data_IF_957515037629
#
_entry.id   IF_957515037629
#
_cell.length_a   1.000
_cell.length_b   1.000
_cell.length_c   1.000
_cell.angle_alpha   90.00
_cell.angle_beta   90.00
_cell.angle_gamma   90.00
#
_symmetry.space_group_name_H-M   'P 1'
#
loop_
_entity.id
_entity.type
_entity.pdbx_description
1 polymer ?
#
# COMPACT_ATOMS: atom_id res chain seq x y z
N UNK A 1 21.26 6.97 17.94
CA UNK A 1 20.88 8.02 17.02
C UNK A 1 19.56 7.84 16.74
N UNK A 2 18.86 8.52 16.59
CA UNK A 2 17.37 7.97 16.10
C UNK A 2 17.46 8.43 14.49
N UNK A 3 17.65 7.12 13.58
CA UNK A 3 17.58 6.86 12.27
C UNK A 3 16.49 7.66 11.49
N UNK A 4 17.13 8.03 10.23
CA UNK A 4 16.02 8.85 9.58
C UNK A 4 14.80 8.76 9.38
N UNK A 5 14.56 7.33 9.10
CA UNK A 5 13.03 6.45 8.86
C UNK A 5 12.28 6.80 10.68
N UNK A 6 12.99 6.62 11.43
CA UNK A 6 12.06 7.07 12.70
C UNK A 6 11.81 8.75 13.05
N UNK A 7 12.66 9.43 12.68
CA UNK A 7 12.11 10.86 12.74
C UNK A 7 11.61 11.13 12.07
N UNK A 8 10.94 10.43 10.23
CA UNK A 8 10.00 10.77 9.79
C UNK A 8 9.19 10.23 9.81
N UNK A 9 8.90 9.06 10.48
CA UNK A 9 7.55 8.32 11.44
C UNK A 9 7.25 9.23 12.48
N UNK A 10 7.99 9.60 13.32
CA UNK A 10 7.24 10.55 14.56
C UNK A 10 7.05 11.85 13.78
N UNK A 11 7.34 12.32 12.56
CA UNK A 11 6.77 13.85 12.66
C UNK A 11 5.30 13.34 11.66
N UNK A 12 5.26 12.21 11.06
CA UNK A 12 3.98 12.04 10.53
C UNK A 12 2.54 11.52 11.71
N UNK A 13 3.73 9.98 12.15
CA UNK A 13 2.07 9.96 13.54
C UNK A 13 2.34 11.48 14.25
N UNK A 14 3.23 12.07 14.75
CA UNK A 14 2.67 13.15 15.43
C UNK A 14 1.41 13.78 14.93
N UNK A 15 0.58 14.03 13.73
CA UNK A 15 -0.31 14.42 13.14
C UNK A 15 -1.53 13.31 13.85
N UNK A 16 -1.08 12.01 13.91
CA UNK A 16 -2.27 11.10 15.12
C UNK A 16 -2.81 11.40 16.21
N UNK A 17 -4.17 11.91 16.19
CA UNK A 17 -4.79 12.20 17.32
C UNK A 17 -5.54 13.71 17.59
N UNK A 18 -4.55 14.54 16.18
CA UNK A 18 -4.86 16.14 16.40
C UNK A 18 -5.93 16.23 15.65
N UNK A 19 -7.13 15.74 14.68
CA UNK A 19 -8.14 15.99 14.26
C UNK A 19 -8.49 14.29 13.67
N UNK A 20 -9.77 14.15 14.60
CA UNK A 20 -10.87 13.50 14.46
C UNK A 20 -11.21 12.75 12.66
N UNK A 21 -11.36 13.89 11.81
CA UNK A 21 -11.59 13.74 10.69
C UNK A 21 -10.60 13.22 9.74
N UNK A 22 -9.61 13.56 9.75
CA UNK A 22 -8.27 13.20 9.52
C UNK A 22 -8.00 11.66 9.74
N UNK A 23 -7.69 11.36 11.14
CA UNK A 23 -7.85 10.45 12.08
C UNK A 23 -8.80 9.05 11.12
N UNK A 24 -10.12 9.51 10.99
CA UNK A 24 -11.02 8.72 10.51
C UNK A 24 -11.14 7.93 9.21
N UNK A 25 -10.01 9.06 8.12
CA UNK A 25 -10.28 8.96 6.83
C UNK A 25 -9.18 8.10 6.91
N UNK A 26 -7.67 8.49 7.50
CA UNK A 26 -6.32 7.45 7.43
C UNK A 26 -7.06 6.46 8.00
N UNK A 27 -7.62 5.67 8.95
CA UNK A 27 -8.40 4.67 9.30
C UNK A 27 -8.97 3.98 8.43
N UNK A 28 -9.89 4.34 7.43
CA UNK A 28 -10.75 3.83 6.22
C UNK A 28 -9.64 3.55 5.50
N UNK A 29 -8.71 4.43 4.82
CA UNK A 29 -7.61 4.27 3.97
C UNK A 29 -6.75 3.32 4.17
N UNK A 30 -6.62 2.76 5.74
CA UNK A 30 -5.20 1.92 6.09
C UNK A 30 -5.83 0.71 5.88
N UNK A 31 -7.20 0.14 6.20
CA UNK A 31 -7.81 -0.61 5.79
C UNK A 31 -7.70 -1.27 4.94
N UNK A 32 -7.62 -2.71 5.15
CA UNK A 32 -7.62 -4.21 4.02
C UNK A 32 -8.22 -4.13 2.97
N UNK A 33 -9.78 -3.61 3.23
CA UNK A 33 -10.74 -3.65 1.87
C UNK A 33 -10.97 -2.66 1.11
N UNK A 34 -10.96 -1.47 1.68
CA UNK A 34 -11.18 -0.43 0.83
C UNK A 34 -10.31 0.16 -0.44
N UNK A 35 -8.98 -0.20 -0.28
CA UNK A 35 -7.82 0.10 -1.80
C UNK A 35 -7.86 -1.00 -1.91
N UNK A 36 -7.57 -2.08 -1.79
CA UNK A 36 -7.46 -3.25 -2.54
C UNK A 36 -8.94 -3.69 -3.63
N UNK A 37 -10.02 -3.63 -2.78
CA UNK A 37 -11.48 -3.98 -3.16
C UNK A 37 -11.42 -2.90 -4.43
N UNK A 38 -10.90 -1.30 -4.37
CA UNK A 38 -10.76 -0.35 -5.56
C UNK A 38 -10.03 -0.75 -6.28
N UNK A 39 -9.07 -0.63 -6.00
CA UNK A 39 -8.20 -1.53 -6.88
C UNK A 39 -8.48 -2.13 -8.41
N UNK A 40 -8.97 -3.86 -7.59
CA UNK A 40 -9.36 -4.88 -8.24
C UNK A 40 -10.80 -4.03 -8.60
N UNK A 41 -11.60 -3.30 -8.55
CA UNK A 41 -12.47 -2.76 -9.41
C UNK A 41 -12.03 -1.98 -10.57
N UNK A 42 -10.96 -0.95 -10.11
CA UNK A 42 -10.21 -0.18 -11.24
C UNK A 42 -9.57 -1.15 -13.06
N UNK A 43 -9.17 -2.08 -11.81
CA UNK A 43 -8.44 -3.22 -13.25
C UNK A 43 -9.93 -4.07 -13.97
N UNK A 44 -10.40 -4.01 -12.96
CA UNK A 44 -11.59 -5.03 -14.17
C UNK A 44 -12.45 -3.88 -14.67
N UNK A 45 -12.64 -2.84 -14.58
CA UNK A 45 -13.23 -1.98 -15.31
C UNK A 45 -12.15 -1.86 -16.52
N UNK A 46 -11.01 -1.55 -16.20
CA UNK A 46 -10.17 -1.82 -17.22
C UNK A 46 -9.51 -2.59 -18.37
N UNK A 47 -10.40 -3.77 -17.62
CA UNK A 47 -10.61 -4.86 -18.70
C UNK A 47 -11.08 -4.92 -20.09
N UNK A 48 -12.54 -4.09 -19.61
CA UNK A 48 -13.42 -3.66 -20.84
C UNK A 48 -13.52 -2.66 -21.50
N UNK A 49 -12.46 -1.32 -20.60
CA UNK A 49 -11.83 -0.88 -21.61
C UNK A 49 -10.73 -0.53 -22.75
N UNK A 50 -11.99 -0.20 -24.33
CA UNK A 50 -10.66 0.07 -25.28
C UNK A 50 -12.30 0.16 -26.47
N UNK A 51 -11.96 1.19 -27.11
CA UNK A 51 -12.51 1.60 -28.42
C UNK A 51 -12.50 0.38 -29.25
N UNK A 52 -11.40 0.06 -29.74
CA UNK A 52 -10.89 -1.04 -30.46
C UNK A 52 -10.31 -2.38 -29.93
N UNK A 53 -10.58 -3.69 -30.78
CA UNK A 53 -9.99 -5.01 -30.53
C UNK A 53 -8.28 -4.48 -29.50
N UNK A 54 -7.69 -4.18 -30.26
CA UNK A 54 -5.84 -3.76 -30.35
C UNK A 54 -5.74 -2.99 -28.70
N UNK A 55 -6.62 -1.94 -28.44
CA UNK A 55 -6.61 -1.28 -27.30
C UNK A 55 -7.27 -2.08 -26.32
N UNK A 56 -7.82 -2.93 -26.43
CA UNK A 56 -8.31 -3.61 -25.70
C UNK A 56 -7.96 -4.61 -24.61
N UNK A 57 -6.78 -5.57 -25.77
CA UNK A 57 -6.24 -6.35 -25.64
C UNK A 57 -5.06 -6.32 -24.93
N UNK A 58 -4.43 -4.93 -25.48
CA UNK A 58 -3.50 -4.02 -24.06
C UNK A 58 -3.78 -3.89 -23.42
N UNK A 59 -5.13 -3.56 -22.83
CA UNK A 59 -5.67 -3.53 -21.38
C UNK A 59 -5.74 -4.94 -20.97
N UNK A 60 -6.32 -5.98 -21.27
CA UNK A 60 -6.04 -7.36 -20.63
C UNK A 60 -4.92 -8.05 -20.55
N UNK A 61 -3.81 -7.56 -21.17
CA UNK A 61 -2.37 -8.29 -21.25
C UNK A 61 -1.49 -6.88 -19.93
N UNK A 62 -1.87 -5.95 -19.81
CA UNK A 62 -1.74 -5.17 -18.90
C UNK A 62 -2.07 -5.69 -16.79
N UNK A 63 -3.52 -6.05 -17.15
CA UNK A 63 -3.97 -6.44 -15.90
C UNK A 63 -3.48 -8.12 -15.73
N UNK A 64 -3.01 -8.79 -16.62
CA UNK A 64 -1.92 -10.05 -16.44
C UNK A 64 -0.77 -9.89 -15.87
N UNK A 65 -0.11 -8.40 -16.63
CA UNK A 65 1.23 -8.25 -15.88
C UNK A 65 1.29 -7.72 -14.43
N UNK A 66 0.32 -7.15 -13.84
CA UNK A 66 -0.22 -6.56 -12.98
C UNK A 66 -0.47 -7.61 -11.82
N UNK A 67 -1.64 -8.86 -12.31
CA UNK A 67 -1.10 -10.25 -11.15
C UNK A 67 0.17 -10.78 -11.56
N UNK A 68 0.63 -10.68 -12.14
CA UNK A 68 1.91 -11.50 -12.19
C UNK A 68 2.79 -10.51 -11.51
N UNK A 69 2.94 -10.01 -11.32
CA UNK A 69 3.69 -8.72 -10.87
C UNK A 69 3.16 -8.71 -9.33
N UNK A 70 2.20 -9.22 -8.69
CA UNK A 70 1.68 -9.22 -7.77
C UNK A 70 2.19 -10.48 -6.87
N UNK A 71 1.77 -11.36 -7.68
CA UNK A 71 2.83 -12.68 -7.02
C UNK A 71 3.58 -12.69 -6.88
N UNK A 72 4.99 -12.01 -8.14
CA UNK A 72 5.98 -11.96 -7.97
C UNK A 72 6.51 -10.93 -6.58
N UNK A 73 5.97 -9.81 -6.38
CA UNK A 73 6.17 -9.22 -5.49
C UNK A 73 5.83 -9.54 -4.11
N UNK A 74 4.74 -10.58 -3.97
CA UNK A 74 4.55 -11.21 -2.68
C UNK A 74 5.45 -12.19 -2.33
N UNK A 75 5.96 -13.21 -3.45
CA UNK A 75 7.11 -14.09 -2.90
C UNK A 75 8.23 -13.55 -3.01
N UNK A 76 9.26 -12.08 -3.17
CA UNK A 76 9.89 -11.81 -2.93
C UNK A 76 9.68 -11.12 -1.66
N UNK A 77 8.57 -10.34 -0.99
CA UNK A 77 8.55 -10.09 0.30
C UNK A 77 8.49 -11.08 1.48
N UNK A 78 7.81 -12.41 0.92
CA UNK A 78 7.43 -13.77 1.96
C UNK A 78 9.21 -14.26 1.77
N UNK A 79 10.61 -13.92 0.60
CA UNK A 79 11.49 -14.75 1.13
C UNK A 79 12.22 -13.57 1.93
N UNK A 80 11.95 -12.44 2.19
CA UNK A 80 12.50 -11.21 2.98
C UNK A 80 12.12 -11.40 3.97
N UNK A 81 10.95 -12.09 4.70
CA UNK A 81 10.27 -11.82 5.71
C UNK A 81 10.93 -13.17 6.46
N UNK A 82 11.73 -14.07 6.09
CA UNK A 82 12.88 -14.96 6.59
C UNK A 82 14.31 -14.63 6.70
N UNK A 83 14.45 -13.51 6.41
CA UNK A 83 16.26 -12.47 6.09
C UNK A 83 15.68 -11.35 7.60
N UNK A 84 14.54 -10.61 7.34
CA UNK A 84 14.73 -9.32 8.52
C UNK A 84 13.07 -9.80 9.47
N UNK A 85 13.99 -9.88 10.67
CA UNK A 85 12.80 -9.38 11.98
C UNK A 85 12.75 -8.18 12.63
N UNK A 86 11.95 -7.28 11.91
CA UNK A 86 12.23 -5.79 13.07
C UNK A 86 10.81 -5.42 14.08
N UNK A 87 11.27 -5.26 14.87
CA UNK A 87 10.29 -4.81 15.61
C UNK A 87 9.43 -3.44 14.74
N UNK A 88 7.93 -3.69 14.84
CA UNK A 88 6.94 -2.26 14.53
C UNK A 88 7.55 -1.16 15.25
N UNK A 89 6.69 -0.27 14.91
CA UNK A 89 6.83 1.64 15.74
C UNK A 89 5.93 1.62 17.03
N UNK A 90 4.82 0.93 17.54
CA UNK A 90 4.00 0.43 18.36
C UNK A 90 4.99 -0.53 19.67
N UNK A 91 5.84 -1.37 19.37
CA UNK A 91 6.35 -2.29 20.10
C UNK A 91 8.04 -1.83 20.22
N UNK A 92 8.08 -0.94 19.16
CA UNK A 92 10.12 -0.55 19.78
C UNK A 92 9.74 0.55 20.84
N UNK A 93 8.65 1.36 20.50
CA UNK A 93 8.00 2.97 21.02
C UNK A 93 7.05 2.68 21.71
N UNK A 94 7.03 2.02 23.06
CA UNK A 94 5.43 1.93 23.90
C UNK A 94 5.06 2.74 24.57
N UNK A 95 4.35 4.27 24.35
CA UNK A 95 3.31 5.12 24.54
C UNK A 95 3.99 6.08 24.19
N UNK A 96 4.58 6.12 23.08
CA UNK A 96 5.58 7.52 22.56
C UNK A 96 4.38 7.55 20.83
N UNK A 97 3.85 5.97 20.63
CA UNK A 97 3.18 6.00 19.02
C UNK A 97 1.56 6.14 19.35
N UNK A 98 0.93 6.90 18.68
CA UNK A 98 -0.51 6.76 18.48
C UNK A 98 -0.81 6.07 17.84
N UNK A 99 -1.29 4.36 17.93
CA UNK A 99 -1.71 3.81 16.88
C UNK A 99 -3.31 3.94 16.93
N UNK A 100 -3.58 4.31 15.86
CA UNK A 100 -5.03 4.37 15.69
C UNK A 100 -5.90 3.31 14.47
N UNK A 101 -5.33 1.92 14.57
CA UNK A 101 -5.19 0.97 13.84
C UNK A 101 -4.96 -0.38 14.89
N UNK A 102 -5.73 -1.73 14.00
CA UNK A 102 -5.16 -2.82 15.22
C UNK A 102 -3.72 -3.35 15.01
N UNK A 103 -3.34 -3.75 16.52
CA UNK A 103 -2.25 -4.60 15.99
C UNK A 103 -1.87 -5.96 15.06
N UNK A 104 -1.21 -5.19 13.79
CA UNK A 104 -0.90 -6.56 12.78
C UNK A 104 -0.11 -7.40 13.44
N UNK A 105 -0.29 -8.85 13.76
CA UNK A 105 0.44 -10.10 13.94
C UNK A 105 1.41 -10.35 12.80
N UNK A 106 1.52 -9.76 11.71
CA UNK A 106 1.89 -10.08 10.77
C UNK A 106 3.87 -9.45 10.33
N UNK A 107 4.73 -10.07 9.67
CA UNK A 107 5.99 -9.61 9.86
C UNK A 107 5.68 -7.94 9.79
N UNK A 108 6.66 -7.12 9.97
CA UNK A 108 6.89 -5.50 9.86
C UNK A 108 7.54 -5.17 8.63
N UNK A 109 7.97 -6.16 7.93
CA UNK A 109 9.44 -5.50 6.70
C UNK A 109 9.40 -6.76 5.69
N UNK A 110 9.57 -6.75 4.68
CA UNK A 110 9.02 -5.52 4.14
C UNK A 110 7.18 -5.63 4.04
N UNK A 111 6.48 -4.46 3.82
CA UNK A 111 5.10 -3.68 3.85
C UNK A 111 4.56 -4.96 2.54
N UNK A 112 4.14 -5.54 3.24
CA UNK A 112 3.50 -6.81 1.78
C UNK A 112 2.27 -6.19 0.91
N UNK A 113 1.57 -5.31 1.76
CA UNK A 113 0.34 -4.31 1.13
C UNK A 113 1.03 -3.45 0.46
N UNK A 114 2.25 -2.82 0.53
CA UNK A 114 2.58 -1.56 -0.38
C UNK A 114 3.18 -1.87 -1.78
N UNK A 115 3.88 -3.29 -1.52
CA UNK A 115 4.34 -4.00 -2.46
C UNK A 115 3.32 -4.32 -3.42
N UNK A 116 2.47 -5.29 -3.01
CA UNK A 116 1.14 -5.25 -3.60
C UNK A 116 0.66 -4.38 -4.74
N UNK A 117 0.08 -3.43 -3.61
CA UNK A 117 -0.10 -1.73 -4.09
C UNK A 117 0.59 -1.46 -5.76
N UNK A 118 2.26 -1.12 -5.11
CA UNK A 118 2.95 -0.93 -6.10
C UNK A 118 2.82 -1.74 -7.64
N UNK A 119 2.74 -3.06 -6.69
CA UNK A 119 3.08 -3.74 -8.39
C UNK A 119 1.63 -3.65 -8.99
N UNK A 120 0.46 -3.63 -8.53
CA UNK A 120 -0.86 -3.31 -9.30
C UNK A 120 -0.74 -2.06 -9.96
N UNK A 121 -0.10 -1.14 -9.54
CA UNK A 121 -0.30 -0.11 -10.29
C UNK A 121 0.90 0.36 -11.99
N UNK A 122 2.04 -0.48 -11.33
CA UNK A 122 2.94 -0.32 -12.53
C UNK A 122 2.48 -1.46 -13.63
N UNK A 123 1.84 -2.48 -13.20
CA UNK A 123 0.70 -3.55 -14.51
C UNK A 123 0.27 -2.84 -15.18
N UNK A 124 -0.59 -2.23 -14.31
CA UNK A 124 -1.78 -1.12 -15.33
C UNK A 124 -1.15 0.10 -16.05
N UNK A 125 0.25 0.53 -15.41
CA UNK A 125 0.44 2.00 -15.94
C UNK A 125 1.01 1.39 -17.65
N UNK A 126 1.40 0.26 -17.84
CA UNK A 126 2.10 -0.97 -18.94
C UNK A 126 1.20 -0.33 -20.28
N UNK A 127 -0.37 -0.74 -19.53
CA UNK A 127 -1.53 -0.61 -20.75
C UNK A 127 -2.25 0.87 -20.89
N UNK A 128 -2.39 1.36 -19.64
CA UNK A 128 -3.26 2.68 -19.73
C UNK A 128 -2.44 3.43 -18.32
N UNK A 129 -1.52 4.51 -18.68
CA UNK A 129 -1.16 5.25 -18.00
C UNK A 129 -2.22 5.95 -17.50
N UNK A 130 -3.21 6.82 -17.24
CA UNK A 130 -3.85 7.28 -16.44
C UNK A 130 -4.37 6.17 -15.29
N UNK A 131 -5.03 5.48 -15.63
CA UNK A 131 -5.07 4.31 -14.73
C UNK A 131 -4.40 3.82 -13.85
N UNK A 132 -3.06 4.03 -14.32
CA UNK A 132 -2.12 3.86 -13.52
C UNK A 132 -1.58 4.61 -12.53
N UNK A 133 -1.53 5.80 -12.49
CA UNK A 133 -1.63 7.00 -11.62
C UNK A 133 -2.57 6.92 -11.00
N UNK A 134 -3.62 6.58 -11.05
CA UNK A 134 -4.87 6.48 -10.61
C UNK A 134 -4.64 5.40 -9.55
N UNK A 135 -4.22 4.12 -9.75
CA UNK A 135 -4.08 2.99 -9.24
C UNK A 135 -2.45 3.87 -7.93
N UNK A 136 -1.51 4.03 -8.75
CA UNK A 136 -0.24 4.65 -8.00
C UNK A 136 -0.65 5.81 -6.75
N UNK A 137 -1.89 6.70 -6.73
CA UNK A 137 -1.56 7.18 -5.84
C UNK A 137 -2.79 7.10 -4.92
N UNK A 138 -3.55 5.83 -5.41
CA UNK A 138 -4.08 4.79 -4.12
C UNK A 138 -3.30 4.06 -3.06
N UNK A 139 -2.15 3.31 -4.18
CA UNK A 139 -0.92 2.87 -3.32
C UNK A 139 -0.05 3.47 -2.53
N UNK A 140 0.34 4.90 -3.13
CA UNK A 140 0.97 5.72 -2.06
C UNK A 140 -0.02 6.31 -1.13
N UNK A 141 -0.80 6.67 -0.75
CA UNK A 141 -2.16 6.98 -0.10
C UNK A 141 -2.29 5.72 1.49
N UNK A 142 -2.14 4.76 0.80
CA UNK A 142 -2.50 3.21 1.43
C UNK A 142 -0.89 3.10 2.08
N UNK A 143 0.17 3.52 1.62
CA UNK A 143 1.23 3.46 2.20
C UNK A 143 1.92 3.93 3.50
N UNK A 144 0.95 5.54 3.12
CA UNK A 144 1.15 6.51 4.04
C UNK A 144 0.39 6.52 4.95
N UNK A 145 -0.81 6.07 4.96
CA UNK A 145 -1.98 5.71 5.67
C UNK A 145 -1.72 4.86 6.85
N UNK A 146 -0.85 3.84 6.91
CA UNK A 146 0.29 2.80 7.33
C UNK A 146 0.91 3.52 8.18
N UNK A 147 2.02 4.73 7.81
CA UNK A 147 2.60 5.19 8.53
C UNK A 147 2.18 5.98 9.80
N UNK A 148 0.84 6.83 9.22
CA UNK A 148 0.19 7.65 9.98
C UNK A 148 -0.33 7.07 11.07
N UNK A 149 -1.03 6.18 10.77
CA UNK A 149 -1.48 5.21 11.73
C UNK A 149 -0.75 4.80 12.94
N UNK A 150 0.76 4.35 12.83
CA UNK A 150 1.64 3.70 13.90
C UNK A 150 1.99 2.76 13.16
N UNK A 151 1.56 1.91 12.38
CA UNK A 151 1.62 0.44 12.11
C UNK A 151 3.31 -0.20 10.86
N UNK A 152 3.41 0.80 10.36
CA UNK A 152 4.87 0.20 9.68
C UNK A 152 5.83 1.84 9.66
N UNK A 153 7.06 1.96 10.03
CA UNK A 153 7.65 2.82 9.57
C UNK A 153 7.84 3.17 7.60
N UNK A 154 7.97 5.13 7.81
CA UNK A 154 8.01 5.18 6.30
C UNK A 154 9.31 4.55 5.13
#
# INVERSE_FOLDING_TARGET
MISLDERLFFLINGLAGKSAALDWFMTLVVGEYFIPVAIVMVLLIMWFLGQDLKSRERNQRAVWYALVGVGFASAVVQVMNNFYDRLRPFEAYPGDVTLLFYQPTDPSFPANMAAVGFAFAMGAWLGNRKVGYLILTLAVLWSFARVYVGVHYP
#
